data_IF_133308324812
#
_entry.id   IF_133308324812
#
_cell.length_a   1.000
_cell.length_b   1.000
_cell.length_c   1.000
_cell.angle_alpha   90.00
_cell.angle_beta   90.00
_cell.angle_gamma   90.00
#
_symmetry.space_group_name_H-M   'P 1'
#
loop_
_entity.id
_entity.type
_entity.pdbx_description
1 polymer ?
#
# COMPACT_ATOMS: atom_id res chain seq x y z
N UNK A 1 27.50 16.95 -19.77
CA UNK A 1 25.84 17.51 -20.00
C UNK A 1 25.46 18.53 -19.00
N UNK A 2 25.75 19.81 -19.19
CA UNK A 2 25.33 20.98 -18.01
C UNK A 2 23.53 21.09 -17.86
N UNK A 3 23.08 20.15 -16.94
CA UNK A 3 21.89 20.50 -16.35
C UNK A 3 21.64 22.43 -16.21
N UNK A 4 19.95 22.25 -16.22
CA UNK A 4 19.61 23.95 -16.59
C UNK A 4 19.91 23.87 -14.83
N UNK A 5 20.14 25.24 -14.90
CA UNK A 5 20.39 26.20 -13.37
C UNK A 5 19.51 26.20 -12.22
N UNK A 6 18.87 25.79 -11.49
CA UNK A 6 17.95 26.56 -10.29
C UNK A 6 17.86 28.04 -10.10
N UNK A 7 16.74 28.52 -10.83
CA UNK A 7 16.58 30.16 -10.62
C UNK A 7 15.96 30.50 -9.33
N UNK A 8 16.67 31.23 -8.39
CA UNK A 8 15.83 31.97 -7.05
C UNK A 8 14.32 31.94 -7.37
N UNK A 9 13.69 31.97 -7.92
CA UNK A 9 12.88 32.32 -8.20
C UNK A 9 11.75 30.84 -8.23
N UNK A 10 12.15 30.26 -9.40
CA UNK A 10 12.03 28.53 -9.38
C UNK A 10 12.19 28.28 -7.85
N UNK A 11 13.20 27.92 -7.40
CA UNK A 11 13.23 27.43 -5.79
C UNK A 11 11.64 28.30 -4.79
N UNK A 12 11.66 30.01 -4.69
CA UNK A 12 10.71 30.06 -3.88
C UNK A 12 9.39 29.73 -4.46
N UNK A 13 9.47 29.44 -5.70
CA UNK A 13 7.76 28.96 -5.91
C UNK A 13 7.82 27.62 -5.66
N UNK A 14 8.31 26.96 -5.70
CA UNK A 14 8.16 25.43 -5.31
C UNK A 14 8.36 25.03 -4.12
N UNK A 15 9.23 26.12 -2.95
CA UNK A 15 9.03 25.95 -1.60
C UNK A 15 7.50 26.51 -0.90
N UNK A 16 7.19 27.70 -1.72
CA UNK A 16 6.12 27.97 -1.15
C UNK A 16 4.93 27.74 -1.68
N UNK A 17 4.67 26.87 -2.90
CA UNK A 17 3.59 25.96 -3.26
C UNK A 17 3.84 24.44 -3.55
N UNK A 18 4.69 23.68 -2.91
CA UNK A 18 5.14 22.21 -2.46
C UNK A 18 3.46 21.50 -2.35
N UNK A 19 2.71 22.21 -1.28
CA UNK A 19 2.08 21.03 -0.74
C UNK A 19 0.89 21.08 -1.46
N UNK A 20 0.26 22.00 -2.52
CA UNK A 20 -0.77 22.45 -3.47
C UNK A 20 -0.99 22.14 -4.63
N UNK A 21 0.25 21.55 -5.32
CA UNK A 21 0.71 20.76 -6.26
C UNK A 21 1.21 19.17 -5.98
N UNK A 22 0.60 18.32 -7.12
CA UNK A 22 1.29 16.87 -7.31
C UNK A 22 2.39 17.08 -7.54
N UNK A 23 3.97 16.42 -7.75
CA UNK A 23 4.91 16.42 -8.29
C UNK A 23 4.88 16.52 -10.26
N UNK A 24 3.94 16.19 -10.35
CA UNK A 24 3.90 16.60 -11.75
C UNK A 24 3.37 17.84 -12.06
N UNK A 25 2.57 18.35 -11.62
CA UNK A 25 2.08 19.57 -11.76
C UNK A 25 3.32 20.90 -11.39
N UNK A 26 3.83 20.16 -10.41
CA UNK A 26 4.94 21.04 -10.21
C UNK A 26 6.04 20.83 -11.23
N UNK A 27 7.06 20.01 -11.21
CA UNK A 27 7.47 19.70 -12.60
C UNK A 27 7.29 20.28 -14.18
N UNK A 28 6.17 20.20 -14.30
CA UNK A 28 4.97 21.23 -15.90
C UNK A 28 6.00 22.22 -15.30
N UNK A 29 5.46 23.03 -14.08
CA UNK A 29 5.42 24.58 -13.88
C UNK A 29 6.75 24.87 -13.69
N UNK A 30 7.27 24.09 -13.05
CA UNK A 30 9.27 24.55 -13.11
C UNK A 30 9.69 24.63 -13.76
N UNK A 31 9.75 23.64 -15.37
CA UNK A 31 9.93 23.12 -16.25
C UNK A 31 11.76 22.40 -16.08
N UNK A 32 11.35 21.52 -14.86
CA UNK A 32 12.62 20.81 -14.28
C UNK A 32 11.28 18.91 -14.35
N UNK A 33 12.31 18.56 -14.30
CA UNK A 33 12.03 17.14 -14.33
C UNK A 33 11.79 16.33 -12.81
N UNK A 34 10.78 15.93 -12.70
CA UNK A 34 9.70 14.99 -11.40
C UNK A 34 11.33 14.64 -10.07
N UNK A 35 12.68 14.07 -10.99
CA UNK A 35 13.54 13.78 -9.82
C UNK A 35 14.09 15.08 -9.44
N UNK A 36 14.59 15.53 -10.18
CA UNK A 36 15.03 17.26 -10.23
C UNK A 36 14.58 18.12 -9.13
N UNK A 37 13.02 17.97 -9.45
CA UNK A 37 12.34 18.56 -8.33
C UNK A 37 12.72 17.85 -6.93
N UNK A 38 12.55 16.79 -6.87
CA UNK A 38 12.36 16.01 -5.58
C UNK A 38 14.11 16.39 -5.35
N UNK A 39 15.39 15.82 -5.76
CA UNK A 39 16.35 16.14 -5.81
C UNK A 39 16.42 17.66 -4.82
N UNK A 40 16.34 18.70 -5.54
CA UNK A 40 16.16 20.21 -5.13
C UNK A 40 15.83 20.45 -3.60
N UNK A 41 14.35 19.51 -3.47
CA UNK A 41 14.01 19.86 -2.69
C UNK A 41 14.19 19.20 -0.74
N UNK A 42 15.04 17.84 -1.31
CA UNK A 42 15.79 17.29 -0.28
C UNK A 42 16.94 17.90 0.05
N UNK A 43 17.65 18.56 -0.88
CA UNK A 43 18.92 19.44 -0.56
C UNK A 43 18.20 20.70 0.06
N UNK A 44 17.66 21.14 -0.15
CA UNK A 44 16.82 22.65 0.89
C UNK A 44 16.35 22.04 1.73
N UNK A 45 16.03 20.72 2.70
CA UNK A 45 15.91 20.36 3.93
C UNK A 45 14.37 19.89 3.60
N UNK A 46 13.71 20.40 2.93
CA UNK A 46 12.50 20.06 2.74
C UNK A 46 11.79 18.78 2.44
N UNK A 47 10.74 18.28 2.77
CA UNK A 47 10.30 17.09 1.77
C UNK A 47 8.82 17.16 1.18
N UNK A 48 8.60 16.98 0.21
CA UNK A 48 7.63 17.19 -0.89
C UNK A 48 6.64 16.34 -0.67
N UNK A 49 6.52 14.79 -0.07
CA UNK A 49 5.21 15.19 1.21
C UNK A 49 5.67 14.80 2.48
N UNK A 50 4.94 15.69 3.19
CA UNK A 50 4.70 14.74 4.74
C UNK A 50 3.68 15.63 5.53
N UNK A 51 2.43 15.67 4.94
CA UNK A 51 1.14 15.93 5.82
C UNK A 51 -0.13 15.76 4.58
N UNK A 52 0.13 14.17 4.28
CA UNK A 52 -0.67 13.05 4.35
C UNK A 52 -0.58 11.67 4.74
N UNK A 53 0.17 11.74 5.86
CA UNK A 53 0.13 10.43 6.59
C UNK A 53 -1.17 10.15 7.05
N UNK A 54 -2.62 11.18 6.99
CA UNK A 54 -3.69 10.53 7.19
C UNK A 54 -4.53 9.46 6.76
N UNK A 55 -3.51 9.12 5.92
CA UNK A 55 -3.72 7.60 5.26
C UNK A 55 -3.05 6.66 5.96
N UNK A 56 -2.13 6.69 7.27
CA UNK A 56 -1.83 5.42 8.11
C UNK A 56 -2.93 5.96 9.08
N UNK A 57 -4.01 5.31 8.77
CA UNK A 57 -4.77 5.67 9.85
C UNK A 57 -4.38 4.60 10.98
N UNK A 58 -4.28 4.38 12.12
CA UNK A 58 -3.55 3.61 12.81
C UNK A 58 -4.80 2.56 13.13
N UNK A 59 -4.55 0.97 13.20
CA UNK A 59 -5.25 0.24 14.16
C UNK A 59 -5.28 0.26 14.98
N UNK A 60 -7.23 0.91 16.03
CA UNK A 60 -7.06 0.70 16.96
C UNK A 60 -7.63 0.00 17.72
N UNK A 61 -7.28 -0.53 19.00
CA UNK A 61 -7.81 -2.07 19.90
C UNK A 61 -9.32 -2.61 19.45
N UNK A 62 -10.14 -1.53 19.26
CA UNK A 62 -11.52 -1.64 18.73
C UNK A 62 -11.75 -2.33 17.61
N UNK A 63 -10.95 -1.93 16.60
CA UNK A 63 -10.67 -2.59 15.16
C UNK A 63 -10.43 -3.99 15.21
N UNK A 64 -9.20 -3.93 16.24
CA UNK A 64 -8.16 -5.57 16.00
C UNK A 64 -8.95 -6.39 16.74
N UNK A 65 -10.08 -5.89 17.95
CA UNK A 65 -10.76 -6.26 18.19
C UNK A 65 -12.13 -7.11 17.92
N UNK A 66 -12.59 -6.05 16.67
CA UNK A 66 -13.66 -6.39 15.45
C UNK A 66 -12.66 -7.66 14.40
N UNK A 67 -11.58 -7.55 14.18
CA UNK A 67 -10.74 -8.55 13.55
C UNK A 67 -10.98 -9.87 14.31
N UNK A 68 -10.30 -10.11 15.39
CA UNK A 68 -10.19 -11.10 16.23
C UNK A 68 -11.36 -11.93 16.22
N UNK A 69 -12.89 -11.10 16.54
CA UNK A 69 -14.28 -12.01 16.21
C UNK A 69 -14.85 -12.21 15.22
N UNK A 70 -14.78 -11.48 14.21
CA UNK A 70 -15.39 -11.47 13.15
C UNK A 70 -14.50 -12.32 11.79
N UNK A 71 -12.91 -12.31 11.96
CA UNK A 71 -12.30 -13.01 11.06
C UNK A 71 -12.71 -14.68 10.99
N UNK A 72 -13.12 -15.18 9.94
CA UNK A 72 -13.64 -16.42 9.84
C UNK A 72 -15.07 -16.45 9.77
N UNK A 73 -15.88 -16.13 10.35
CA UNK A 73 -17.35 -15.65 10.39
C UNK A 73 -17.63 -15.15 8.75
N UNK A 74 -17.27 -13.74 8.55
CA UNK A 74 -17.15 -13.10 7.49
C UNK A 74 -16.15 -12.83 6.88
N UNK A 75 -16.70 -12.48 5.37
CA UNK A 75 -15.62 -12.42 4.38
C UNK A 75 -14.67 -11.20 4.60
N UNK A 76 -13.26 -11.08 4.63
CA UNK A 76 -12.59 -10.26 4.54
C UNK A 76 -12.62 -8.92 3.68
N UNK A 77 -13.34 -8.86 2.17
CA UNK A 77 -13.95 -7.79 1.64
C UNK A 77 -14.94 -6.97 2.19
N UNK A 78 -15.88 -7.56 3.22
CA UNK A 78 -17.11 -7.09 3.93
C UNK A 78 -16.20 -6.36 5.32
N UNK A 79 -15.70 -7.28 5.98
CA UNK A 79 -14.68 -6.77 6.95
C UNK A 79 -14.13 -4.91 6.56
N UNK A 80 -13.41 -5.25 5.27
CA UNK A 80 -12.39 -3.95 4.51
C UNK A 80 -13.60 -3.26 4.75
N UNK A 81 -15.05 -3.28 4.06
CA UNK A 81 -16.10 -2.51 4.01
C UNK A 81 -16.66 -1.37 5.13
N UNK A 82 -16.72 -2.51 6.08
CA UNK A 82 -17.51 -2.35 7.41
C UNK A 82 -16.35 -1.14 8.22
N UNK A 83 -15.06 -1.28 7.90
CA UNK A 83 -13.79 -0.77 8.40
C UNK A 83 -13.67 0.83 7.74
N UNK A 84 -14.19 0.86 7.01
CA UNK A 84 -13.28 1.46 5.54
C UNK A 84 -12.21 2.25 5.44
N UNK A 85 -11.67 0.41 5.14
CA UNK A 85 -10.39 -0.04 4.66
C UNK A 85 -10.33 -0.39 3.68
N UNK A 86 -8.86 -0.71 3.20
CA UNK A 86 -8.55 -1.18 1.95
C UNK A 86 -8.23 -3.09 2.05
N UNK A 87 -8.87 -3.77 1.10
CA UNK A 87 -8.45 -5.09 1.69
C UNK A 87 -6.83 -5.83 1.76
N UNK A 88 -6.12 -4.87 1.39
CA UNK A 88 -4.86 -5.35 1.34
C UNK A 88 -4.76 -4.91 2.81
N UNK A 89 -5.06 -3.65 3.11
CA UNK A 89 -4.45 -3.40 4.55
C UNK A 89 -5.00 -4.32 6.10
N UNK A 90 -6.29 -4.59 5.36
CA UNK A 90 -7.25 -5.70 6.56
C UNK A 90 -6.44 -7.35 6.17
N UNK A 91 -6.05 -7.56 5.22
CA UNK A 91 -5.51 -8.48 5.24
C UNK A 91 -3.76 -8.66 6.14
N UNK A 92 -2.91 -7.63 5.98
CA UNK A 92 -1.80 -6.90 6.34
C UNK A 92 -1.48 -6.95 8.02
N UNK A 93 -2.95 -6.70 8.41
CA UNK A 93 -3.50 -6.56 10.15
C UNK A 93 -3.56 -7.83 10.55
N UNK A 94 -4.62 -8.72 9.68
CA UNK A 94 -4.75 -10.29 10.06
C UNK A 94 -3.60 -11.34 10.49
N UNK A 95 -2.17 -10.33 9.66
CA UNK A 95 -1.08 -11.42 9.70
C UNK A 95 -0.19 -10.83 10.95
N UNK A 96 0.14 -9.68 11.27
CA UNK A 96 0.21 -8.74 11.83
C UNK A 96 -0.24 -9.67 13.46
N UNK A 97 -1.51 -9.67 13.43
CA UNK A 97 -2.43 -9.97 14.63
C UNK A 97 -2.46 -11.68 14.75
N UNK A 98 -1.63 -12.02 13.90
CA UNK A 98 -1.19 -14.05 13.20
C UNK A 98 -2.71 -14.67 13.77
N UNK A 99 -3.74 -13.63 13.04
CA UNK A 99 -5.22 -14.46 12.92
C UNK A 99 -4.76 -15.02 11.32
N UNK A 100 -4.14 -14.98 10.29
CA UNK A 100 -4.02 -15.91 9.17
C UNK A 100 -2.98 -16.37 9.39
N UNK A 101 -3.73 -17.97 9.68
CA UNK A 101 -2.98 -19.32 9.33
C UNK A 101 -2.84 -19.43 8.00
N UNK A 102 -1.78 -19.41 7.42
CA UNK A 102 -1.37 -20.86 6.49
C UNK A 102 -2.03 -21.68 7.11
N UNK A 103 -3.37 -21.97 6.17
CA UNK A 103 -3.52 -23.55 6.09
C UNK A 103 -2.50 -24.09 6.09
N UNK A 104 -1.76 -25.11 6.81
CA UNK A 104 -0.83 -25.88 6.44
C UNK A 104 -1.45 -26.92 5.74
N UNK A 105 -1.31 -27.54 4.34
CA UNK A 105 -1.92 -27.93 3.56
C UNK A 105 -1.58 -28.86 4.54
N UNK A 106 -3.25 -29.71 5.11
CA UNK A 106 -3.34 -31.13 5.79
C UNK A 106 -3.43 -31.66 4.01
N UNK A 107 -2.13 -32.61 3.38
CA UNK A 107 -1.81 -33.42 2.73
C UNK A 107 -2.09 -34.39 3.68
N UNK A 108 -3.06 -35.32 4.24
CA UNK A 108 -3.87 -36.32 4.79
C UNK A 108 -5.02 -36.54 3.70
N UNK A 109 -4.28 -38.10 3.31
CA UNK A 109 -5.26 -39.00 2.26
C UNK A 109 -5.74 -38.51 0.82
N UNK A 110 -4.25 -38.57 -0.07
CA UNK A 110 -4.91 -38.73 -1.40
C UNK A 110 -5.58 -40.37 -1.40
N UNK A 111 -6.38 -40.47 -1.98
CA UNK A 111 -7.37 -41.19 -2.28
C UNK A 111 -6.13 -42.34 -3.23
N UNK A 112 -6.16 -43.66 -2.93
CA UNK A 112 -5.66 -44.69 -3.83
C UNK A 112 -6.45 -44.69 -5.16
N UNK A 113 -5.85 -44.36 -5.75
CA UNK A 113 -6.55 -44.45 -7.25
C UNK A 113 -6.09 -46.15 -7.92
N UNK A 114 -7.46 -46.98 -7.61
CA UNK A 114 -7.11 -48.48 -7.72
C UNK A 114 -7.93 -48.09 -9.19
N UNK A 115 -7.35 -48.10 -10.36
CA UNK A 115 -8.05 -47.94 -11.98
C UNK A 115 -8.14 -49.61 -12.13
N UNK A 116 -9.08 -50.56 -11.16
CA UNK A 116 -10.26 -51.26 -12.47
C UNK A 116 -10.79 -51.38 -13.70
N UNK A 117 -10.62 -52.17 -14.93
CA UNK A 117 -11.28 -52.38 -15.40
C UNK A 117 -10.18 -52.55 -16.82
N UNK A 118 -10.17 -53.71 -17.05
CA UNK A 118 -10.77 -54.62 -17.76
C UNK A 118 -11.46 -53.81 -18.87
N UNK A 119 -10.94 -54.07 -20.49
CA UNK A 119 -11.66 -54.33 -21.49
C UNK A 119 -11.25 -54.15 -22.79
N UNK A 120 -9.98 -55.06 -23.26
CA UNK A 120 -9.58 -55.12 -24.41
C UNK A 120 -9.62 -56.50 -24.96
N UNK A 121 -10.44 -57.13 -25.69
CA UNK A 121 -10.51 -58.56 -26.67
C UNK A 121 -9.79 -58.56 -27.56
#
# INVERSE_FOLDING_TARGET
>A
MTGKKWTKNEIKFMIEHRLDYSLAEMSARVDHPKSSVLSKIHDLGYTWRREKIEHRKSWTPDEDQFLRKNYGEIPTKKIAEKLDRTFYSVRNRLTVLNLFRYTRIQISTSPEFHLTEEEAS
#
